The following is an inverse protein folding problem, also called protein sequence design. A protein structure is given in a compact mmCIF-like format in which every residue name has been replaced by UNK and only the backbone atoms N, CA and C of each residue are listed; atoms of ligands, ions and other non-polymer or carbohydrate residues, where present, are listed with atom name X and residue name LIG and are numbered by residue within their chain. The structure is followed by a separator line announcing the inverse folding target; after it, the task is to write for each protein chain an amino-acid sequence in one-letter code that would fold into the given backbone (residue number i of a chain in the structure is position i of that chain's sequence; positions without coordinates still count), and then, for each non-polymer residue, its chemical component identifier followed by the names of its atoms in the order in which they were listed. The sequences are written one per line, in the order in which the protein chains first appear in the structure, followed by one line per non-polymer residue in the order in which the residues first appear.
data_IF_142198233822
#
_entry.id   IF_142198233822
#
_cell.length_a   1.000
_cell.length_b   1.000
_cell.length_c   1.000
_cell.angle_alpha   90.00
_cell.angle_beta   90.00
_cell.angle_gamma   90.00
#
_symmetry.space_group_name_H-M   'P 1'
#
loop_
_entity.id
_entity.type
_entity.pdbx_description
1 polymer ?
#
# COMPACT_ATOMS: atom_id res chain seq x y z
N UNK A 1 -3.27 72.29 -9.13
CA UNK A 1 -2.49 71.47 -9.99
C UNK A 1 -2.19 70.40 -9.08
N UNK A 2 -2.33 69.08 -9.57
CA UNK A 2 -2.90 67.84 -8.65
C UNK A 2 -0.95 67.57 -7.65
N UNK A 3 -1.57 66.68 -6.88
CA UNK A 3 -0.47 66.23 -5.96
C UNK A 3 -1.14 64.98 -5.37
N UNK A 4 -0.62 63.72 -5.72
CA UNK A 4 -0.99 62.08 -6.00
C UNK A 4 -0.35 60.96 -6.57
N UNK A 5 0.97 60.89 -5.99
CA UNK A 5 1.74 59.82 -5.98
C UNK A 5 2.58 58.90 -4.60
N UNK A 6 2.60 57.73 -5.06
CA UNK A 6 2.80 56.56 -3.79
C UNK A 6 1.23 56.22 -3.00
N UNK A 7 0.82 54.85 -3.59
CA UNK A 7 0.49 53.86 -2.80
C UNK A 7 0.18 52.55 -4.44
N UNK A 8 1.26 51.94 -4.04
CA UNK A 8 0.89 50.91 -4.85
C UNK A 8 2.86 49.75 -4.80
N UNK A 9 2.89 49.73 -3.59
CA UNK A 9 4.24 48.93 -3.46
C UNK A 9 3.85 48.29 -1.45
N UNK A 10 2.92 47.41 -1.95
CA UNK A 10 2.87 46.85 -0.44
C UNK A 10 2.10 45.14 -0.43
N UNK A 11 1.45 44.81 -1.68
CA UNK A 11 0.43 44.07 -1.71
C UNK A 11 0.97 42.88 -2.61
N UNK A 12 2.40 42.86 -2.66
CA UNK A 12 3.16 41.64 -3.03
C UNK A 12 4.28 41.27 -2.14
N UNK A 13 4.24 41.36 -1.07
CA UNK A 13 5.25 40.37 0.09
C UNK A 13 4.18 39.99 0.64
N UNK A 14 3.45 39.70 1.06
CA UNK A 14 2.40 39.07 2.29
C UNK A 14 2.04 37.74 1.81
N UNK A 15 2.19 37.33 0.36
CA UNK A 15 1.60 36.49 -0.75
C UNK A 15 2.57 35.22 -0.56
N UNK A 16 3.99 35.87 -0.78
CA UNK A 16 5.03 35.08 -0.87
C UNK A 16 5.79 34.26 0.35
N UNK A 17 4.80 35.17 0.98
CA UNK A 17 5.63 34.48 2.93
C UNK A 17 4.35 33.77 3.64
N UNK A 18 3.60 33.75 3.19
CA UNK A 18 2.54 32.66 3.37
C UNK A 18 2.70 31.45 2.53
N UNK A 19 3.36 31.42 1.35
CA UNK A 19 3.64 30.22 0.57
C UNK A 19 4.97 29.67 0.84
N UNK A 20 5.73 30.45 1.62
CA UNK A 20 6.60 29.87 2.22
C UNK A 20 7.06 29.06 3.50
N UNK A 21 5.88 29.59 4.27
CA UNK A 21 5.49 29.82 5.65
C UNK A 21 4.31 28.00 5.39
N UNK A 22 3.95 27.86 4.32
CA UNK A 22 2.92 26.48 4.24
C UNK A 22 4.23 25.34 3.23
N UNK A 23 5.59 25.26 2.80
CA UNK A 23 6.45 24.82 2.56
C UNK A 23 7.17 24.58 3.29
N UNK A 24 7.47 25.22 4.69
CA UNK A 24 8.32 25.00 5.60
C UNK A 24 7.90 24.19 6.77
N UNK A 25 6.16 24.29 6.46
CA UNK A 25 5.77 23.05 7.68
C UNK A 25 5.48 21.96 6.53
N UNK A 26 5.26 21.78 5.41
CA UNK A 26 5.19 20.16 5.01
C UNK A 26 6.49 19.84 4.71
N UNK A 27 7.52 20.53 4.92
CA UNK A 27 8.80 19.69 4.92
C UNK A 27 9.42 18.91 6.06
N UNK A 28 8.85 18.88 6.89
CA UNK A 28 9.31 18.48 8.58
C UNK A 28 8.09 16.70 9.00
N UNK A 29 7.47 16.71 7.56
CA UNK A 29 6.48 15.57 7.97
C UNK A 29 7.11 14.56 6.70
N UNK A 30 7.83 14.83 5.78
CA UNK A 30 8.55 13.37 5.14
C UNK A 30 9.23 12.71 6.52
N UNK A 31 8.67 11.73 7.19
CA UNK A 31 9.37 10.43 7.25
C UNK A 31 8.53 9.44 7.21
N UNK A 32 9.29 8.56 6.23
CA UNK A 32 8.95 7.19 5.64
C UNK A 32 8.63 6.23 6.92
N UNK A 33 9.43 6.33 8.09
CA UNK A 33 8.94 5.46 9.04
C UNK A 33 7.87 5.53 9.60
N UNK A 34 6.85 5.04 9.23
CA UNK A 34 5.76 5.11 9.67
C UNK A 34 4.92 3.93 9.42
N UNK A 35 4.77 2.45 9.93
CA UNK A 35 3.95 1.21 10.05
C UNK A 35 4.13 0.80 8.76
N UNK A 36 5.22 0.03 7.81
CA UNK A 36 5.12 -1.46 7.39
C UNK A 36 5.26 -2.15 8.38
N UNK A 37 3.35 -2.66 8.64
CA UNK A 37 3.68 -4.18 9.77
C UNK A 37 3.88 -5.16 8.56
N UNK A 38 4.89 -5.66 9.42
CA UNK A 38 5.88 -6.65 8.42
C UNK A 38 4.53 -8.07 8.78
N UNK A 39 4.06 -8.92 7.18
CA UNK A 39 3.71 -9.49 7.59
C UNK A 39 4.45 -11.15 8.15
N UNK A 40 4.39 -10.67 9.77
CA UNK A 40 5.02 -12.10 10.25
C UNK A 40 4.26 -12.90 10.84
N UNK A 41 4.72 -14.44 10.38
CA UNK A 41 4.32 -15.55 11.13
C UNK A 41 2.85 -15.88 10.87
N UNK A 42 2.37 -17.19 10.17
CA UNK A 42 1.35 -17.76 10.23
C UNK A 42 1.60 -19.41 11.39
N UNK A 43 1.14 -19.61 12.01
CA UNK A 43 1.18 -20.72 12.84
C UNK A 43 1.47 -22.12 12.11
N UNK A 44 2.79 -23.11 12.34
CA UNK A 44 2.83 -24.17 11.99
C UNK A 44 1.66 -25.40 12.79
N UNK A 45 0.79 -25.45 11.93
CA UNK A 45 0.23 -26.91 12.65
C UNK A 45 1.07 -28.08 12.84
N UNK A 46 2.43 -28.04 13.86
CA UNK A 46 3.19 -29.65 14.84
C UNK A 46 1.98 -30.51 14.91
N UNK A 47 1.62 -31.64 14.00
CA UNK A 47 0.81 -32.82 13.99
C UNK A 47 1.73 -34.04 15.57
N UNK A 48 1.06 -33.26 16.60
CA UNK A 48 2.10 -34.71 17.34
C UNK A 48 1.58 -36.10 17.26
N UNK A 49 2.71 -36.92 17.03
CA UNK A 49 2.85 -37.94 17.05
C UNK A 49 3.59 -38.47 18.00
N UNK A 50 2.67 -39.12 19.05
CA UNK A 50 3.00 -39.44 20.21
C UNK A 50 3.67 -41.38 19.96
N UNK A 51 4.76 -40.88 20.46
CA UNK A 51 5.79 -42.45 20.17
C UNK A 51 5.76 -42.55 22.04
N UNK A 52 5.64 -43.60 22.79
CA UNK A 52 5.83 -44.74 23.93
C UNK A 52 7.29 -44.71 23.86
N UNK A 53 7.84 -44.39 24.79
CA UNK A 53 9.17 -44.60 25.54
C UNK A 53 9.30 -45.03 26.61
N UNK A 54 9.31 -46.27 27.10
CA UNK A 54 9.85 -47.08 28.43
C UNK A 54 10.54 -46.75 29.53
N UNK A 55 10.28 -47.21 30.45
CA UNK A 55 11.29 -46.82 31.80
C UNK A 55 12.68 -47.60 31.31
N UNK A 56 13.88 -47.03 31.82
CA UNK A 56 14.88 -47.91 32.16
C UNK A 56 15.41 -46.89 33.53
N UNK A 57 15.54 -47.82 34.71
CA UNK A 57 16.48 -47.22 35.73
C UNK A 57 17.68 -47.39 35.83
N UNK A 58 18.83 -46.36 36.14
CA UNK A 58 19.77 -46.60 36.66
C UNK A 58 20.50 -45.09 37.79
N UNK A 59 21.17 -45.84 38.94
CA UNK A 59 21.36 -45.37 39.82
C UNK A 59 22.88 -44.82 40.07
N UNK A 60 23.40 -44.04 41.12
CA UNK A 60 24.62 -43.51 41.87
C UNK A 60 25.20 -42.33 40.95
N UNK A 61 26.08 -41.66 42.64
CA UNK A 61 26.62 -41.68 43.17
C UNK A 61 27.29 -40.04 43.68
N UNK A 62 27.52 -39.36 44.65
CA UNK A 62 28.10 -38.67 45.09
C UNK A 62 28.74 -37.27 44.63
N UNK A 63 28.35 -36.34 45.32
CA UNK A 63 29.26 -35.57 46.86
C UNK A 63 29.94 -34.34 46.48
N UNK A 64 29.79 -33.24 47.82
CA UNK A 64 30.55 -32.36 47.79
C UNK A 64 29.41 -30.81 47.59
N UNK A 65 29.31 -29.97 48.70
CA UNK A 65 29.83 -29.77 50.02
C UNK A 65 29.76 -28.53 50.35
N UNK A 66 29.56 -28.30 51.82
CA UNK A 66 29.63 -26.83 52.85
C UNK A 66 29.32 -26.26 52.43
N UNK A 67 28.33 -24.84 52.97
CA UNK A 67 28.77 -24.59 54.28
C UNK A 67 27.58 -23.28 54.95
N UNK A 68 26.88 -23.44 55.61
CA UNK A 68 26.81 -22.60 57.30
C UNK A 68 26.04 -20.97 57.01
N UNK A 69 24.82 -20.70 57.55
CA UNK A 69 23.90 -20.64 58.77
C UNK A 69 23.63 -19.47 59.13
N UNK A 70 23.06 -18.65 60.34
CA UNK A 70 21.43 -18.72 60.21
C UNK A 70 21.06 -17.49 60.37
N UNK A 71 19.88 -17.00 60.51
CA UNK A 71 18.93 -16.05 60.97
C UNK A 71 17.27 -16.26 61.49
N UNK A 72 17.37 -16.89 62.72
CA UNK A 72 16.16 -17.01 63.33
C UNK A 72 15.23 -15.84 63.89
N UNK A 73 14.22 -15.99 63.71
CA UNK A 73 13.07 -14.96 64.29
C UNK A 73 11.74 -15.08 64.55
N UNK A 74 11.41 -15.93 65.75
CA UNK A 74 10.06 -16.69 65.95
C UNK A 74 8.76 -15.44 66.45
N UNK A 75 7.80 -15.34 66.19
CA UNK A 75 6.55 -14.41 66.86
C UNK A 75 5.55 -14.97 67.08
N UNK A 76 4.88 -15.84 67.91
CA UNK A 76 3.61 -15.89 67.88
C UNK A 76 3.00 -14.81 68.16
N UNK A 77 1.67 -15.65 67.84
CA UNK A 77 0.25 -13.72 67.77
C UNK A 77 -0.98 -14.22 66.67
N UNK A 78 -1.38 -14.76 67.61
CA UNK A 78 -2.83 -15.62 67.41
C UNK A 78 -3.87 -14.34 67.31
N UNK A 79 -4.81 -14.26 66.40
CA UNK A 79 -6.16 -13.59 66.48
C UNK A 79 -6.97 -13.91 65.17
N UNK A 80 -8.66 -13.95 65.78
CA UNK A 80 -9.63 -14.75 64.82
C UNK A 80 -10.40 -13.21 63.88
N UNK A 81 -10.58 -14.10 63.11
CA UNK A 81 -11.92 -13.03 62.26
C UNK A 81 -12.08 -13.00 60.82
N UNK A 82 -13.14 -13.40 60.02
CA UNK A 82 -13.35 -12.82 58.59
C UNK A 82 -13.76 -11.79 58.26
N UNK A 83 -13.52 -12.29 56.63
CA UNK A 83 -14.29 -12.21 55.61
C UNK A 83 -14.14 -12.83 54.28
N UNK A 84 -14.12 -13.53 53.77
CA UNK A 84 -14.86 -13.62 52.33
C UNK A 84 -14.78 -12.96 51.74
N UNK A 85 -14.07 -11.83 50.79
CA UNK A 85 -14.87 -10.89 50.06
C UNK A 85 -14.25 -11.92 48.21
N UNK A 86 -15.38 -12.38 47.87
CA UNK A 86 -15.11 -12.97 46.38
C UNK A 86 -15.45 -12.20 45.75
N UNK A 87 -14.35 -11.93 44.69
CA UNK A 87 -14.51 -10.47 44.18
C UNK A 87 -14.70 -10.97 42.39
N UNK A 88 -15.96 -11.38 42.20
CA UNK A 88 -16.02 -11.53 40.98
C UNK A 88 -15.51 -10.45 39.85
N UNK A 89 -14.57 -10.57 39.22
CA UNK A 89 -13.93 -9.98 37.79
C UNK A 89 -14.88 -10.40 36.79
N UNK A 90 -15.94 -9.38 36.46
CA UNK A 90 -16.95 -9.34 35.35
C UNK A 90 -16.32 -9.59 34.60
N UNK A 91 -15.81 -10.92 34.09
CA UNK A 91 -15.48 -11.25 32.00
C UNK A 91 -16.85 -10.31 31.29
N UNK A 92 -16.28 -8.98 30.98
CA UNK A 92 -16.82 -8.46 29.98
C UNK A 92 -16.94 -9.30 28.57
N UNK A 93 -17.49 -10.30 28.65
CA UNK A 93 -17.74 -10.83 26.96
C UNK A 93 -18.40 -9.52 25.96
N UNK A 94 -17.01 -8.85 25.67
CA UNK A 94 -17.61 -8.08 24.12
C UNK A 94 -17.94 -9.19 23.26
N UNK A 95 -19.01 -9.51 22.85
CA UNK A 95 -19.84 -10.35 22.03
C UNK A 95 -19.50 -9.45 20.74
N UNK A 96 -18.38 -9.92 19.97
CA UNK A 96 -18.22 -8.80 18.71
C UNK A 96 -18.96 -9.36 18.05
N UNK A 97 -20.49 -8.78 18.10
CA UNK A 97 -21.20 -8.90 16.71
C UNK A 97 -20.45 -8.92 15.34
N UNK A 98 -20.12 -10.16 14.56
CA UNK A 98 -19.39 -10.25 13.30
C UNK A 98 -20.79 -10.02 12.17
N UNK A 99 -21.57 -9.01 12.36
CA UNK A 99 -22.13 -8.28 11.30
C UNK A 99 -21.51 -8.66 10.04
N UNK A 100 -21.89 -9.55 9.34
CA UNK A 100 -20.92 -10.39 7.86
C UNK A 100 -21.25 -9.00 7.25
N UNK A 101 -19.91 -8.33 7.04
CA UNK A 101 -19.74 -7.08 6.04
C UNK A 101 -20.03 -7.55 4.65
N UNK A 102 -20.84 -5.73 4.06
CA UNK A 102 -21.70 -6.56 2.38
C UNK A 102 -20.12 -6.93 1.83
N UNK A 103 -20.20 -7.65 0.69
CA UNK A 103 -19.15 -7.49 0.03
C UNK A 103 -18.86 -6.40 -0.91
N UNK A 104 -17.58 -6.45 -1.16
CA UNK A 104 -16.93 -4.58 -1.57
C UNK A 104 -17.79 -4.58 -2.78
N UNK A 105 -18.03 -3.80 -3.89
CA UNK A 105 -18.70 -3.28 -4.94
C UNK A 105 -18.18 -2.29 -5.66
N UNK A 106 -17.57 -2.36 -6.60
CA UNK A 106 -16.97 -1.19 -7.40
C UNK A 106 -18.11 0.22 -7.80
N UNK A 107 -17.54 1.19 -7.50
CA UNK A 107 -18.24 2.33 -7.70
C UNK A 107 -17.78 3.56 -8.53
N UNK A 108 -17.96 4.72 -8.80
CA UNK A 108 -17.67 5.69 -9.88
C UNK A 108 -17.78 7.12 -9.12
N UNK A 109 -16.98 8.14 -8.41
CA UNK A 109 -17.30 8.73 -8.42
C UNK A 109 -17.30 10.10 -9.43
N UNK A 110 -17.47 11.07 -9.51
CA UNK A 110 -17.74 11.95 -10.76
C UNK A 110 -16.43 13.38 -10.09
N UNK A 111 -15.69 13.53 -10.46
CA UNK A 111 -14.41 14.38 -9.87
C UNK A 111 -14.43 15.56 -10.65
N UNK A 112 -15.34 16.79 -10.64
CA UNK A 112 -15.91 17.85 -11.34
C UNK A 112 -15.37 19.30 -10.73
N UNK A 113 -13.76 18.90 -10.60
CA UNK A 113 -13.63 20.65 -9.36
C UNK A 113 -12.31 20.83 -9.58
N UNK A 114 -11.34 21.97 -9.42
CA UNK A 114 -9.74 21.91 -9.35
C UNK A 114 -9.50 21.53 -7.42
N UNK A 115 -8.59 20.59 -8.91
CA UNK A 115 -7.42 20.37 -7.69
C UNK A 115 -5.95 21.28 -7.44
N UNK A 116 -5.74 22.30 -6.16
CA UNK A 116 -5.15 23.12 -6.92
C UNK A 116 -5.66 23.95 -7.62
N UNK A 117 -4.42 23.95 -8.95
CA UNK A 117 -4.44 25.04 -10.15
C UNK A 117 -5.04 24.43 -11.08
N UNK A 118 -5.54 22.70 -11.53
CA UNK A 118 -5.52 22.00 -12.42
C UNK A 118 -7.28 21.87 -12.25
N UNK A 119 -7.54 21.90 -13.20
CA UNK A 119 -9.47 21.33 -13.43
C UNK A 119 -9.57 20.11 -14.15
N UNK A 120 -10.18 18.97 -13.00
CA UNK A 120 -10.31 18.03 -13.21
C UNK A 120 -11.79 17.60 -13.79
N UNK A 121 -11.70 16.80 -14.63
CA UNK A 121 -13.48 16.18 -14.86
C UNK A 121 -13.07 14.74 -15.18
N UNK A 122 -13.13 14.06 -14.36
CA UNK A 122 -12.67 12.94 -14.26
C UNK A 122 -13.82 11.64 -13.08
N UNK A 123 -13.62 10.89 -13.99
CA UNK A 123 -14.68 9.89 -13.04
C UNK A 123 -13.61 8.61 -12.59
N UNK A 124 -13.25 8.74 -11.12
CA UNK A 124 -12.82 8.44 -10.00
C UNK A 124 -12.96 6.95 -10.02
N UNK A 125 -12.45 5.90 -9.85
CA UNK A 125 -12.77 4.67 -9.55
C UNK A 125 -12.51 4.06 -8.01
N UNK A 126 -13.44 4.21 -7.46
CA UNK A 126 -13.68 3.75 -5.91
C UNK A 126 -14.50 2.16 -5.40
N UNK A 127 -14.50 2.32 -4.18
CA UNK A 127 -15.34 1.17 -3.89
C UNK A 127 -16.23 1.72 -2.76
N UNK A 128 -17.43 0.44 -2.28
CA UNK A 128 -17.94 0.86 -1.45
C UNK A 128 -18.61 -0.57 -0.69
N UNK A 129 -18.60 -1.28 0.49
CA UNK A 129 -19.02 -2.19 1.07
C UNK A 129 -17.99 -2.35 1.59
N UNK A 130 -17.93 -3.73 2.40
CA UNK A 130 -16.50 -4.55 3.16
C UNK A 130 -16.59 -4.02 3.89
N UNK A 131 -15.20 -4.23 4.37
CA UNK A 131 -14.35 -3.63 5.80
C UNK A 131 -14.23 -1.82 5.25
N UNK A 132 -15.26 -1.11 6.04
CA UNK A 132 -15.07 0.75 5.86
C UNK A 132 -13.71 0.99 6.09
N UNK A 133 -12.57 0.38 6.70
CA UNK A 133 -11.14 1.10 6.59
C UNK A 133 -10.36 0.47 5.25
N UNK A 134 -10.81 -0.49 4.89
CA UNK A 134 -10.12 -0.92 3.79
C UNK A 134 -10.64 -0.18 2.90
N UNK A 135 -12.09 0.00 2.81
CA UNK A 135 -12.68 0.87 1.63
C UNK A 135 -12.42 2.11 1.79
N UNK A 136 -12.16 2.85 2.99
CA UNK A 136 -11.81 3.80 2.97
C UNK A 136 -10.09 4.00 2.62
N UNK A 137 -8.96 3.21 2.73
CA UNK A 137 -7.64 3.41 2.29
C UNK A 137 -7.62 3.48 1.00
N UNK A 138 -8.45 2.27 0.39
CA UNK A 138 -8.45 2.28 -1.29
C UNK A 138 -8.93 3.41 -1.93
N UNK A 139 -9.87 4.03 -1.16
CA UNK A 139 -10.70 5.36 -2.11
C UNK A 139 -9.87 6.52 -1.87
N UNK A 140 -8.95 6.84 -0.46
CA UNK A 140 -7.79 7.62 -0.25
C UNK A 140 -6.85 7.66 -1.04
N UNK A 141 -6.14 6.70 -1.54
CA UNK A 141 -4.96 5.66 -2.59
C UNK A 141 -5.72 6.27 -3.97
N UNK A 142 -6.71 6.26 -3.93
CA UNK A 142 -7.26 6.52 -5.50
C UNK A 142 -7.27 7.91 -5.46
N UNK A 143 -7.93 8.68 -4.92
CA UNK A 143 -7.87 10.43 -4.50
C UNK A 143 -6.59 10.82 -4.77
N UNK A 144 -5.56 10.29 -3.70
CA UNK A 144 -3.99 10.27 -4.14
C UNK A 144 -3.14 10.62 -5.33
N UNK A 145 -3.76 9.11 -6.20
CA UNK A 145 -3.43 9.15 -7.61
C UNK A 145 -3.91 10.22 -8.60
N UNK A 146 -4.91 10.51 -8.27
CA UNK A 146 -6.22 11.83 -9.28
C UNK A 146 -5.09 12.91 -8.46
N UNK A 147 -4.61 13.17 -7.59
CA UNK A 147 -3.93 14.65 -7.04
C UNK A 147 -3.00 14.42 -7.93
N UNK A 148 -1.76 13.56 -7.76
CA UNK A 148 -0.37 13.08 -8.22
C UNK A 148 -0.60 13.43 -9.83
N UNK A 149 -1.50 12.93 -10.13
CA UNK A 149 -1.75 13.65 -11.82
C UNK A 149 -1.90 14.75 -11.90
N UNK A 150 -2.76 15.70 -11.43
CA UNK A 150 -2.93 16.76 -11.33
C UNK A 150 -2.21 17.47 -11.07
N UNK A 151 -1.21 17.60 -10.03
CA UNK A 151 0.08 18.14 -9.57
C UNK A 151 0.78 18.02 -10.44
N UNK A 152 1.41 17.01 -11.38
CA UNK A 152 2.21 16.76 -12.40
C UNK A 152 2.26 17.39 -13.38
N UNK A 153 0.86 18.21 -13.44
CA UNK A 153 0.93 19.41 -14.36
C UNK A 153 1.12 20.66 -14.24
N UNK A 154 1.76 21.76 -15.04
CA UNK A 154 1.86 22.98 -15.42
C UNK A 154 1.09 23.93 -15.85
N UNK A 155 0.05 23.38 -16.47
CA UNK A 155 -1.35 23.89 -16.83
C UNK A 155 -2.21 22.95 -17.78
N UNK A 156 -3.32 23.62 -18.47
CA UNK A 156 -4.39 22.74 -18.92
C UNK A 156 -5.40 22.66 -18.20
N UNK A 157 -5.76 20.85 -18.36
CA UNK A 157 -6.60 20.05 -17.36
C UNK A 157 -6.67 18.52 -17.64
N UNK A 158 -7.38 17.76 -16.78
CA UNK A 158 -7.57 16.56 -16.15
C UNK A 158 -8.78 16.16 -17.35
N UNK A 159 -8.88 15.09 -18.03
CA UNK A 159 -10.08 14.39 -18.61
C UNK A 159 -10.01 13.23 -18.28
N UNK A 160 -11.62 12.42 -18.47
CA UNK A 160 -11.30 11.07 -18.45
C UNK A 160 -10.89 10.40 -19.75
N UNK A 161 -10.46 9.40 -19.64
CA UNK A 161 -9.93 7.88 -20.12
C UNK A 161 -10.81 7.13 -20.05
N UNK A 162 -11.62 6.63 -21.63
CA UNK A 162 -11.59 4.89 -21.07
C UNK A 162 -10.87 3.62 -20.49
N UNK A 163 -11.36 3.09 -19.94
CA UNK A 163 -10.37 1.57 -19.21
C UNK A 163 -10.48 1.91 -17.75
N UNK A 164 -10.46 3.30 -16.88
CA UNK A 164 -10.29 3.03 -15.93
C UNK A 164 -11.55 2.47 -15.24
N UNK A 165 -11.07 1.85 -14.12
CA UNK A 165 -11.92 0.78 -13.01
C UNK A 165 -11.65 0.36 -11.85
N UNK A 166 -11.98 -0.79 -11.38
CA UNK A 166 -11.50 -1.58 -10.09
C UNK A 166 -12.09 -3.12 -10.14
N UNK A 167 -10.55 -3.56 -9.69
CA UNK A 167 -10.58 -5.35 -9.78
C UNK A 167 -10.81 -5.64 -8.39
N UNK A 168 -12.02 -6.23 -8.37
CA UNK A 168 -11.92 -6.92 -6.80
C UNK A 168 -11.76 -8.85 -6.96
N UNK A 169 -11.16 -8.63 -6.24
CA UNK A 169 -10.37 -10.27 -6.40
C UNK A 169 -10.58 -11.12 -4.39
N UNK A 170 -10.57 -11.86 -4.25
CA UNK A 170 -11.16 -12.30 -2.82
C UNK A 170 -10.36 -11.67 -1.59
N UNK A 171 -9.05 -11.27 -1.99
CA UNK A 171 -7.60 -10.87 -1.19
C UNK A 171 -7.44 -9.15 -1.30
N UNK A 172 -7.32 -9.26 -2.83
CA UNK A 172 -6.94 -8.01 -3.63
C UNK A 172 -7.61 -7.06 -4.57
N UNK A 173 -7.73 -5.99 -3.85
CA UNK A 173 -8.34 -4.44 -4.59
C UNK A 173 -7.50 -3.90 -5.34
N UNK A 174 -7.28 -3.97 -6.96
CA UNK A 174 -7.29 -3.30 -7.78
C UNK A 174 -7.46 -2.19 -8.36
N UNK A 175 -7.00 -0.86 -8.23
CA UNK A 175 -7.69 0.28 -8.91
C UNK A 175 -6.68 0.70 -10.28
N UNK A 176 -7.66 1.31 -11.44
CA UNK A 176 -6.27 1.53 -12.49
C UNK A 176 -7.10 3.08 -13.00
N UNK A 177 -6.76 4.33 -12.44
CA UNK A 177 -6.96 5.43 -13.13
C UNK A 177 -6.26 5.69 -14.44
N UNK A 178 -7.35 6.46 -15.84
CA UNK A 178 -6.54 6.56 -16.56
C UNK A 178 -7.25 8.07 -16.97
N UNK A 179 -6.27 8.92 -17.25
CA UNK A 179 -6.65 10.47 -17.38
C UNK A 179 -6.32 11.07 -18.73
N UNK A 180 -6.19 11.72 -18.96
CA UNK A 180 -5.77 12.69 -20.70
C UNK A 180 -4.96 14.21 -20.10
N UNK A 181 -4.02 14.77 -19.56
CA UNK A 181 -4.14 15.86 -19.47
C UNK A 181 -3.64 16.80 -20.71
N UNK A 182 -5.03 17.99 -20.94
CA UNK A 182 -5.12 18.27 -22.02
C UNK A 182 -4.63 19.69 -21.74
N UNK A 183 -3.88 20.21 -22.52
CA UNK A 183 -3.53 21.06 -22.93
C UNK A 183 -4.15 22.01 -23.91
N UNK A 184 -5.19 22.89 -23.89
CA UNK A 184 -5.37 23.64 -25.41
C UNK A 184 -5.19 24.82 -25.76
N UNK A 185 -3.84 25.12 -25.35
CA UNK A 185 -3.37 26.11 -25.83
C UNK A 185 -2.17 25.93 -26.94
N UNK A 186 -1.93 24.20 -26.52
CA UNK A 186 -0.85 23.67 -27.37
C UNK A 186 -1.42 22.67 -28.00
N UNK A 187 -2.87 22.58 -27.86
CA UNK A 187 -3.68 21.95 -28.50
C UNK A 187 -3.13 20.66 -28.70
N UNK A 188 -2.16 20.36 -27.37
CA UNK A 188 -1.25 19.08 -27.38
C UNK A 188 -2.69 17.76 -25.68
N UNK A 189 -2.26 16.53 -26.44
CA UNK A 189 -3.08 15.71 -25.13
C UNK A 189 -1.97 14.64 -24.90
N UNK A 190 -1.73 14.70 -23.68
CA UNK A 190 -0.65 13.37 -22.77
C UNK A 190 -1.59 12.31 -22.15
N UNK A 191 -2.10 10.90 -22.53
CA UNK A 191 -2.72 10.05 -21.44
C UNK A 191 -1.73 9.73 -20.23
N UNK A 192 -2.25 9.64 -19.10
CA UNK A 192 -1.83 9.14 -17.79
C UNK A 192 -2.38 8.16 -17.29
N UNK A 193 -2.14 7.28 -16.41
CA UNK A 193 -1.97 5.84 -16.01
C UNK A 193 -1.61 6.55 -14.20
N UNK A 194 -2.17 5.84 -13.90
CA UNK A 194 -2.03 5.55 -12.23
C UNK A 194 -2.80 4.56 -11.49
N UNK A 195 -2.01 3.85 -10.27
CA UNK A 195 -2.81 2.50 -9.81
C UNK A 195 -2.82 2.43 -8.39
N UNK A 196 -3.68 1.33 -7.56
CA UNK A 196 -3.68 1.08 -6.82
C UNK A 196 -3.36 -0.07 -6.37
N UNK A 197 -2.83 -0.95 -5.64
CA UNK A 197 -3.66 -2.43 -5.05
C UNK A 197 -3.22 -2.45 -3.62
N UNK A 198 -4.46 -2.64 -3.15
CA UNK A 198 -4.78 -3.01 -1.75
C UNK A 198 -5.11 -4.25 -1.14
N UNK A 199 -4.60 -5.17 -0.02
CA UNK A 199 -5.01 -6.26 0.60
C UNK A 199 -6.47 -5.91 1.27
N UNK A 200 -7.30 -7.05 0.43
CA UNK A 200 -8.79 -6.40 1.28
C UNK A 200 -8.81 -7.22 2.28
N UNK A 201 -7.96 -7.75 3.11
CA UNK A 201 -8.37 -8.11 4.47
C UNK A 201 -7.49 -6.97 5.39
N UNK A 202 -6.16 -6.42 5.16
CA UNK A 202 -5.25 -5.84 5.76
C UNK A 202 -5.78 -4.52 5.93
N UNK A 203 -6.51 -4.18 4.70
CA UNK A 203 -5.82 -3.09 4.24
C UNK A 203 -4.87 -2.26 3.58
N UNK A 204 -3.74 -2.93 3.43
CA UNK A 204 -2.49 -2.72 3.17
C UNK A 204 -1.99 -2.20 1.87
N UNK A 205 -1.68 -1.32 1.78
CA UNK A 205 -0.90 -1.35 -0.40
C UNK A 205 -0.23 -1.99 -0.17
N UNK A 206 -0.66 -2.41 -1.00
CA UNK A 206 0.52 -3.74 -2.30
C UNK A 206 1.75 -2.54 -2.97
N UNK A 207 2.78 -2.72 -2.41
CA UNK A 207 3.80 -1.77 -3.49
C UNK A 207 5.02 -2.66 -4.06
N UNK A 208 5.40 -2.48 -5.24
CA UNK A 208 6.17 -3.29 -5.65
C UNK A 208 7.63 -3.57 -4.35
N UNK A 209 7.52 -3.33 -3.54
CA UNK A 209 8.80 -3.45 -2.55
C UNK A 209 8.41 -4.30 -1.46
N UNK A 210 6.47 -4.43 -1.24
CA UNK A 210 6.12 -5.32 -0.76
C UNK A 210 5.94 -6.77 -1.19
N UNK A 211 6.03 -6.92 -2.46
CA UNK A 211 6.04 -8.23 -3.71
C UNK A 211 7.11 -9.04 -3.75
N UNK A 212 8.49 -8.51 -3.66
CA UNK A 212 9.91 -9.32 -3.70
C UNK A 212 10.59 -8.99 -2.22
N UNK A 213 11.16 -10.41 -2.31
CA UNK A 213 12.37 -10.60 -0.91
C UNK A 213 13.02 -9.69 -1.42
N UNK A 214 13.55 -9.58 -2.43
CA UNK A 214 14.54 -8.42 -2.54
C UNK A 214 14.15 -7.39 -3.30
N UNK A 215 13.67 -6.71 -3.69
CA UNK A 215 13.48 -4.82 -4.58
C UNK A 215 14.14 -5.24 -5.85
N UNK A 216 15.68 -5.45 -5.53
CA UNK A 216 16.05 -4.86 -6.85
C UNK A 216 16.19 -6.27 -7.85
N UNK A 217 16.41 -7.02 -7.27
CA UNK A 217 16.46 -8.62 -7.72
C UNK A 217 15.05 -8.79 -8.39
N UNK A 218 13.95 -8.54 -7.86
CA UNK A 218 12.79 -8.29 -8.47
C UNK A 218 12.27 -7.23 -9.31
N UNK A 219 12.96 -6.18 -9.32
CA UNK A 219 12.93 -4.95 -10.42
C UNK A 219 13.78 -6.01 -11.86
N UNK A 220 14.85 -6.54 -11.74
CA UNK A 220 15.54 -6.74 -12.61
C UNK A 220 14.83 -8.38 -13.08
N UNK A 221 13.93 -8.45 -13.16
CA UNK A 221 13.12 -9.99 -12.98
C UNK A 221 12.35 -9.35 -13.96
N UNK A 222 11.57 -8.40 -13.15
CA UNK A 222 9.94 -7.60 -14.70
C UNK A 222 11.03 -7.30 -15.62
N UNK A 223 12.23 -6.41 -15.41
CA UNK A 223 13.18 -6.69 -17.01
C UNK A 223 12.78 -7.76 -17.98
N UNK A 224 13.52 -8.68 -17.51
CA UNK A 224 14.09 -10.03 -17.93
C UNK A 224 12.67 -10.21 -19.07
N UNK A 225 11.50 -10.53 -17.83
CA UNK A 225 10.48 -11.23 -18.13
C UNK A 225 9.19 -9.82 -18.90
N UNK A 226 9.35 -8.96 -19.10
CA UNK A 226 9.27 -7.71 -19.93
C UNK A 226 9.41 -8.08 -21.66
N UNK A 227 11.03 -8.22 -21.36
CA UNK A 227 11.90 -8.38 -22.41
C UNK A 227 11.18 -9.77 -23.35
N UNK A 228 11.09 -10.60 -22.79
CA UNK A 228 10.85 -12.04 -23.45
C UNK A 228 9.39 -11.87 -23.76
N UNK A 229 8.32 -11.65 -23.17
CA UNK A 229 6.78 -11.63 -23.21
C UNK A 229 6.66 -10.12 -24.62
N UNK A 230 7.07 -9.04 -24.40
CA UNK A 230 6.89 -7.84 -24.82
C UNK A 230 5.78 -7.40 -24.29
N UNK A 231 4.82 -6.38 -24.88
CA UNK A 231 3.23 -5.65 -25.03
C UNK A 231 2.42 -6.34 -25.45
N UNK A 232 1.36 -7.08 -24.09
CA UNK A 232 0.51 -7.42 -24.70
C UNK A 232 -0.88 -6.59 -25.23
N UNK A 233 -0.73 -5.30 -25.70
CA UNK A 233 -1.58 -4.63 -26.81
C UNK A 233 -0.58 -4.29 -28.19
N UNK A 234 -1.62 -3.77 -29.15
CA UNK A 234 -0.97 -3.28 -30.34
C UNK A 234 0.10 -2.26 -30.20
N UNK A 235 0.82 -1.93 -29.10
CA UNK A 235 1.69 -0.84 -29.41
C UNK A 235 3.10 -2.09 -29.45
N UNK A 236 3.21 -3.25 -29.12
CA UNK A 236 4.06 -4.06 -29.48
C UNK A 236 4.51 -4.07 -31.40
N UNK A 237 4.10 -3.50 -32.06
CA UNK A 237 4.99 -3.32 -32.97
C UNK A 237 6.56 -2.49 -32.72
N UNK A 238 5.99 -1.76 -31.83
CA UNK A 238 7.20 -0.16 -31.91
C UNK A 238 7.84 -0.17 -30.18
N UNK A 239 7.80 -1.73 -29.51
CA UNK A 239 8.09 -1.77 -27.97
C UNK A 239 9.54 -2.11 -28.37
N UNK A 240 10.11 -1.05 -27.72
CA UNK A 240 11.76 -1.13 -27.36
C UNK A 240 12.06 -1.70 -26.03
N UNK A 241 12.47 -2.80 -25.81
CA UNK A 241 12.86 -3.48 -24.53
C UNK A 241 14.33 -2.83 -24.06
N UNK A 242 15.09 -1.73 -24.60
CA UNK A 242 16.61 -1.82 -24.37
C UNK A 242 16.21 -0.75 -23.77
N UNK A 243 15.24 0.51 -23.84
CA UNK A 243 14.26 1.29 -22.40
C UNK A 243 14.19 1.13 -21.24
N UNK A 244 13.94 -0.55 -21.16
CA UNK A 244 13.26 -0.76 -19.72
C UNK A 244 14.71 -0.69 -18.57
N UNK A 245 14.01 -0.03 -17.33
CA UNK A 245 15.50 0.21 -16.71
C UNK A 245 14.49 -0.57 -15.27
N UNK A 246 15.43 -0.97 -14.64
CA UNK A 246 14.91 -1.71 -13.16
C UNK A 246 14.83 -0.44 -12.15
N UNK A 247 13.77 -0.03 -12.52
CA UNK A 247 13.77 0.93 -11.24
C UNK A 247 12.00 0.82 -10.76
N UNK A 248 11.85 1.60 -9.60
CA UNK A 248 10.15 1.49 -9.40
C UNK A 248 9.68 2.27 -10.30
N UNK A 249 9.60 3.14 -10.81
CA UNK A 249 9.55 4.34 -11.67
C UNK A 249 8.85 3.60 -12.88
N UNK A 250 9.82 3.08 -13.72
CA UNK A 250 8.99 1.91 -14.57
C UNK A 250 8.22 0.97 -14.38
N UNK A 251 7.98 0.20 -13.58
CA UNK A 251 6.96 -0.62 -12.93
C UNK A 251 6.19 -0.01 -11.83
N UNK A 252 6.22 1.39 -11.59
CA UNK A 252 5.70 1.51 -10.61
C UNK A 252 3.80 1.33 -10.83
N UNK A 253 3.76 1.90 -12.10
CA UNK A 253 1.50 1.75 -12.61
C UNK A 253 1.88 0.42 -12.71
N UNK A 254 1.06 -0.40 -11.97
CA UNK A 254 1.00 -2.14 -12.13
C UNK A 254 -0.54 -2.56 -11.53
N UNK A 255 -1.46 -3.68 -11.87
CA UNK A 255 -2.26 -3.83 -11.39
C UNK A 255 -2.59 -5.42 -10.84
N UNK A 256 -2.98 -6.11 -9.47
CA UNK A 256 -2.89 -7.41 -9.73
C UNK A 256 -4.16 -8.01 -10.46
N UNK A 257 -3.81 -9.16 -11.71
CA UNK A 257 -4.69 -9.81 -12.28
C UNK A 257 -4.48 -11.11 -11.91
N UNK A 258 -5.95 -11.80 -11.88
CA UNK A 258 -5.27 -13.59 -11.53
C UNK A 258 -4.57 -13.72 -12.39
N UNK A 259 -4.15 -14.14 -13.29
CA UNK A 259 -3.10 -14.36 -13.96
C UNK A 259 -1.56 -13.47 -14.22
N UNK A 260 -1.33 -12.46 -13.29
CA UNK A 260 -0.37 -11.95 -13.47
C UNK A 260 -0.36 -10.32 -12.87
N UNK A 261 1.16 -9.61 -12.75
CA UNK A 261 1.28 -8.47 -12.82
C UNK A 261 1.47 -7.62 -13.98
N UNK A 262 0.38 -7.03 -14.55
CA UNK A 262 -0.40 -5.88 -15.40
C UNK A 262 0.01 -4.88 -15.23
N UNK A 263 1.64 -4.63 -16.29
CA UNK A 263 1.82 -3.38 -16.12
C UNK A 263 1.66 -2.07 -16.78
N UNK A 264 2.19 -1.52 -16.57
CA UNK A 264 1.44 0.23 -17.60
C UNK A 264 2.70 0.97 -17.70
N UNK A 265 3.37 1.06 -19.10
CA UNK A 265 4.09 2.00 -19.08
C UNK A 265 3.92 3.37 -19.45
N UNK A 266 4.38 4.55 -18.93
CA UNK A 266 4.46 5.89 -19.55
C UNK A 266 4.30 6.36 -20.95
N UNK A 267 3.56 6.89 -21.27
CA UNK A 267 3.71 6.98 -22.67
C UNK A 267 5.30 7.59 -23.34
N UNK A 268 6.02 6.87 -24.36
CA UNK A 268 7.33 7.15 -24.68
C UNK A 268 8.24 6.71 -23.74
N UNK A 269 8.02 5.89 -23.27
CA UNK A 269 9.22 5.19 -21.97
C UNK A 269 9.51 3.85 -22.60
N UNK A 270 8.91 3.00 -23.37
CA UNK A 270 9.36 1.84 -23.62
C UNK A 270 8.98 1.70 -25.26
N UNK A 271 8.03 2.49 -26.08
CA UNK A 271 7.86 2.99 -27.20
C UNK A 271 7.66 4.41 -27.60
N UNK A 272 7.78 5.06 -29.17
CA UNK A 272 7.58 5.80 -29.02
C UNK A 272 6.41 6.53 -28.76
N UNK A 273 5.95 8.15 -28.72
CA UNK A 273 4.98 8.72 -27.76
C UNK A 273 3.64 8.49 -28.69
N UNK A 274 3.16 8.39 -30.08
CA UNK A 274 2.79 7.77 -30.78
C UNK A 274 1.61 6.64 -30.58
N UNK A 275 2.61 5.85 -29.60
CA UNK A 275 2.25 4.16 -29.47
C UNK A 275 0.97 5.06 -28.43
N UNK A 276 1.12 5.98 -27.55
CA UNK A 276 0.22 5.88 -26.17
C UNK A 276 1.00 5.08 -25.02
N UNK A 277 0.29 4.64 -24.24
CA UNK A 277 0.60 3.94 -23.00
C UNK A 277 0.52 2.39 -23.52
N UNK A 278 2.19 1.67 -22.93
CA UNK A 278 2.09 0.43 -23.05
C UNK A 278 1.73 -0.11 -22.07
N UNK A 279 1.21 -1.40 -22.32
CA UNK A 279 1.28 -2.46 -21.12
C UNK A 279 1.14 -3.96 -21.64
N UNK A 280 1.49 -4.86 -20.82
CA UNK A 280 1.89 -5.93 -20.42
C UNK A 280 1.37 -6.78 -19.67
N UNK A 281 1.22 -8.08 -19.34
CA UNK A 281 0.85 -8.69 -18.19
C UNK A 281 2.22 -10.06 -18.07
N UNK A 282 3.13 -10.07 -16.80
CA UNK A 282 4.12 -11.01 -16.45
C UNK A 282 3.05 -12.39 -15.19
N UNK A 283 3.02 -13.59 -15.98
CA UNK A 283 2.54 -14.13 -15.50
C UNK A 283 3.06 -14.46 -13.54
N UNK A 284 2.34 -14.84 -12.54
CA UNK A 284 2.95 -14.58 -11.08
C UNK A 284 3.74 -15.72 -10.97
N UNK A 285 3.49 -16.96 -12.50
CA UNK A 285 4.67 -18.25 -12.18
C UNK A 285 5.97 -17.89 -12.69
N UNK A 286 5.71 -16.22 -13.11
CA UNK A 286 7.20 -16.05 -13.83
C UNK A 286 8.07 -15.55 -12.60
N UNK A 287 7.57 -15.32 -11.29
CA UNK A 287 7.58 -14.18 -10.27
C UNK A 287 8.15 -14.72 -9.33
N UNK A 288 7.50 -16.22 -8.96
CA UNK A 288 7.31 -17.06 -7.77
C UNK A 288 8.39 -17.34 -7.01
N UNK A 289 9.50 -17.44 -7.11
CA UNK A 289 10.75 -17.76 -6.74
C UNK A 289 11.37 -16.51 -6.19
N UNK A 290 11.33 -15.40 -6.68
CA UNK A 290 11.41 -14.12 -6.16
C UNK A 290 10.71 -13.12 -4.96
N UNK A 291 9.44 -13.53 -4.79
CA UNK A 291 8.29 -12.86 -4.35
C UNK A 291 8.40 -13.54 -2.89
N UNK A 292 7.66 -12.39 -1.89
CA UNK A 292 7.30 -12.81 -0.69
C UNK A 292 6.40 -13.81 -0.28
N UNK A 293 6.66 -14.96 0.46
CA UNK A 293 5.88 -15.95 1.06
C UNK A 293 4.50 -15.45 1.44
N UNK A 294 3.73 -16.56 0.93
CA UNK A 294 2.24 -15.91 1.24
C UNK A 294 1.58 -14.57 0.22
N UNK A 295 2.88 -13.67 -0.30
CA UNK A 295 2.11 -12.41 -1.36
C UNK A 295 1.17 -12.78 -2.35
N UNK A 296 1.64 -13.94 -3.36
CA UNK A 296 1.30 -14.31 -4.59
C UNK A 296 -0.01 -14.69 -3.98
N UNK A 297 -0.20 -15.42 -3.22
CA UNK A 297 -1.60 -15.92 -3.06
C UNK A 297 -2.84 -14.41 -2.83
N UNK A 298 -2.59 -13.78 -1.89
CA UNK A 298 -2.76 -12.51 -2.05
C UNK A 298 -3.10 -11.59 -3.76
N UNK A 299 -2.49 -11.57 -4.00
CA UNK A 299 -2.16 -10.68 -5.64
C UNK A 299 -3.09 -11.50 -6.56
N UNK A 300 -3.09 -12.88 -6.68
CA UNK A 300 -3.65 -13.66 -7.73
C UNK A 300 -4.86 -14.02 -7.66
N UNK A 301 -5.72 -13.79 -6.52
CA UNK A 301 -6.90 -13.83 -5.54
C UNK A 301 -8.08 -13.12 -6.56
#
# INVERSE_FOLDING_TARGET
MFSGGRILVAAVGAIVLIVVAVYAVRSVWWDPASKTTALTQLPSTTTAVSATATTAMSTADASGGAEVTPGGGGGDGTDNGAATTSSTTTTTTTTTSSTTATPFTAKTEKVNSFLGTTYANVSLPQIDGGDSAVAGVFNDEMHKVLQSQADSLTGGRLEDRPGSGVRIGQRVLSGLLRTAAVDTAKATSRPLVGTVVVDAQSGSVITLSSLFNDLNTGLKLLVQESKKLGPSSAAGANFDGTKLQATEQTFGHWTAETAGLHVFFDQGTVAPSSSGIVDLTIPWSDLGDAMKSGVQQIVSS
#
